data_IF_035198007867
#
_entry.id   IF_035198007867
#
_cell.length_a   1.000
_cell.length_b   1.000
_cell.length_c   1.000
_cell.angle_alpha   90.00
_cell.angle_beta   90.00
_cell.angle_gamma   90.00
#
_symmetry.space_group_name_H-M   'P 1'
#
loop_
_entity.id
_entity.type
_entity.pdbx_description
1 polymer ?
#
# COMPACT_ATOMS: atom_id res chain seq x y z
N UNK A 1 14.17 5.07 6.96
CA UNK A 1 14.03 4.09 6.31
C UNK A 1 14.10 3.90 4.64
N UNK A 2 14.46 5.12 3.82
CA UNK A 2 14.96 5.12 2.57
C UNK A 2 16.45 4.94 2.52
N UNK A 3 16.97 4.77 3.04
CA UNK A 3 18.61 4.21 3.51
C UNK A 3 18.97 2.93 4.12
N UNK A 4 17.65 2.33 4.54
CA UNK A 4 17.85 1.00 5.45
C UNK A 4 17.06 -0.23 3.84
N UNK A 5 16.06 0.80 3.31
CA UNK A 5 15.30 -0.17 2.36
C UNK A 5 16.51 -0.39 1.30
N UNK A 6 17.56 0.98 0.78
CA UNK A 6 18.17 0.38 -0.50
C UNK A 6 19.22 -0.07 0.45
N UNK A 7 19.77 -0.55 1.42
CA UNK A 7 20.45 -1.67 1.58
C UNK A 7 19.70 -3.12 1.49
N UNK A 8 19.14 -2.75 1.93
CA UNK A 8 18.06 -4.33 1.85
C UNK A 8 18.04 -4.85 0.55
N UNK A 9 18.42 -4.10 -0.53
CA UNK A 9 17.82 -4.78 -1.80
C UNK A 9 19.23 -5.06 -2.41
N UNK A 10 20.12 -5.08 -1.59
CA UNK A 10 21.45 -5.45 -2.19
C UNK A 10 22.24 -6.46 -1.41
N UNK A 11 21.76 -6.92 0.09
CA UNK A 11 22.13 -7.46 1.32
C UNK A 11 22.15 -8.92 0.74
N UNK A 12 22.69 -10.22 1.39
CA UNK A 12 22.34 -11.49 1.16
C UNK A 12 20.88 -11.94 1.23
N UNK A 13 20.26 -12.56 0.86
CA UNK A 13 18.98 -13.15 1.12
C UNK A 13 18.72 -13.27 2.63
N UNK A 14 17.93 -12.71 3.24
CA UNK A 14 17.83 -12.72 4.63
C UNK A 14 16.39 -11.78 4.95
N UNK A 15 16.28 -11.85 6.36
CA UNK A 15 15.28 -10.57 7.05
C UNK A 15 15.86 -8.90 6.68
N UNK A 16 16.83 -8.78 6.19
CA UNK A 16 16.91 -7.31 5.88
C UNK A 16 17.58 -7.25 4.51
N UNK A 17 17.53 -8.29 3.68
CA UNK A 17 18.45 -8.83 2.17
C UNK A 17 17.31 -9.12 1.20
N UNK A 18 17.38 -8.79 -0.11
CA UNK A 18 16.63 -9.22 -1.54
C UNK A 18 17.75 -10.19 -1.60
N UNK A 19 19.06 -10.10 -2.39
CA UNK A 19 19.93 -10.52 -2.86
C UNK A 19 20.36 -9.99 -4.43
N UNK A 20 19.78 -8.38 -4.83
CA UNK A 20 19.32 -7.28 -5.97
C UNK A 20 20.76 -7.81 -6.44
N UNK A 21 21.49 -7.30 -7.13
CA UNK A 21 22.77 -6.91 -8.47
C UNK A 21 22.07 -5.32 -8.28
N UNK A 22 23.25 -5.03 -8.70
CA UNK A 22 23.10 -3.37 -8.66
C UNK A 22 22.09 -2.90 -10.22
N UNK A 23 22.53 -4.42 -11.25
CA UNK A 23 21.35 -3.65 -12.42
C UNK A 23 20.32 -4.07 -12.25
N UNK A 24 19.94 -4.96 -11.71
CA UNK A 24 18.06 -4.99 -10.94
C UNK A 24 17.89 -4.61 -10.48
N UNK A 25 18.54 -3.46 -9.14
CA UNK A 25 17.83 -2.76 -8.72
C UNK A 25 17.53 -1.43 -9.43
N UNK A 26 17.79 -0.93 -10.48
CA UNK A 26 17.98 -0.13 -11.37
C UNK A 26 17.00 -0.12 -12.55
N UNK A 27 15.83 -1.45 -12.12
CA UNK A 27 15.21 -1.76 -13.15
C UNK A 27 13.86 -1.06 -13.10
N UNK A 28 13.28 -0.53 -14.00
CA UNK A 28 11.91 -0.25 -14.25
C UNK A 28 10.95 -0.31 -14.79
N UNK A 29 9.73 -0.58 -14.25
CA UNK A 29 8.84 -1.59 -14.94
C UNK A 29 7.53 -0.66 -15.78
N UNK A 30 7.18 -0.67 -16.96
CA UNK A 30 6.78 0.36 -17.02
C UNK A 30 5.33 -0.53 -17.99
N UNK A 31 3.80 0.67 -17.44
CA UNK A 31 2.75 -0.29 -17.62
C UNK A 31 1.20 0.45 -17.74
N UNK A 32 0.36 0.01 -18.20
CA UNK A 32 -0.29 1.24 -18.38
C UNK A 32 -1.86 0.71 -17.56
N UNK A 33 -2.32 1.86 -17.12
CA UNK A 33 -3.37 2.02 -16.36
C UNK A 33 -4.86 2.70 -16.20
N UNK A 34 -5.79 2.46 -16.38
CA UNK A 34 -7.12 3.42 -16.51
C UNK A 34 -7.11 4.63 -15.34
N UNK A 35 -7.30 5.64 -15.84
CA UNK A 35 -7.90 6.72 -14.53
C UNK A 35 -8.90 7.65 -14.95
N UNK A 36 -10.58 7.27 -14.48
CA UNK A 36 -11.27 7.96 -15.21
C UNK A 36 -11.47 7.98 -16.78
N UNK A 37 -11.80 7.07 -17.25
CA UNK A 37 -11.39 6.28 -18.72
C UNK A 37 -10.38 7.20 -19.31
N UNK A 38 -9.44 7.19 -18.97
CA UNK A 38 -8.26 7.73 -19.90
C UNK A 38 -6.86 6.43 -19.50
N UNK A 39 -6.41 6.19 -20.09
CA UNK A 39 -5.02 4.91 -20.62
C UNK A 39 -3.98 5.92 -19.69
N UNK A 40 -3.33 5.83 -18.77
CA UNK A 40 -2.20 6.08 -18.12
C UNK A 40 -0.68 5.27 -17.89
N UNK A 41 0.22 5.89 -18.51
CA UNK A 41 1.56 4.73 -18.44
C UNK A 41 1.67 5.73 -16.54
N UNK A 42 1.78 4.44 -15.92
CA UNK A 42 2.59 3.81 -14.84
C UNK A 42 4.15 3.66 -14.33
N UNK A 43 5.03 3.91 -13.91
CA UNK A 43 6.49 3.38 -13.55
C UNK A 43 6.26 2.79 -12.41
N UNK A 44 6.59 1.44 -12.44
CA UNK A 44 7.12 0.85 -10.95
C UNK A 44 8.43 0.54 -10.82
N UNK A 45 9.29 1.35 -9.67
CA UNK A 45 10.61 0.85 -9.31
C UNK A 45 10.05 -0.12 -7.80
N UNK A 46 11.58 -0.81 -7.73
CA UNK A 46 11.68 -1.06 -6.29
C UNK A 46 11.27 0.04 -5.00
N UNK A 47 10.23 -0.52 -4.29
CA UNK A 47 10.28 0.40 -3.15
C UNK A 47 8.80 1.48 -3.49
N UNK A 48 8.12 0.58 -4.86
CA UNK A 48 7.03 1.39 -4.99
C UNK A 48 5.76 1.08 -4.32
N UNK A 49 4.87 1.90 -4.07
CA UNK A 49 3.40 1.31 -2.91
C UNK A 49 2.94 1.15 -4.12
N UNK A 50 1.98 -0.21 -4.15
CA UNK A 50 0.90 -0.70 -4.71
C UNK A 50 -0.44 -1.00 -3.84
N UNK A 51 0.04 -1.14 -2.21
CA UNK A 51 -1.03 -1.24 -1.20
C UNK A 51 -0.94 -0.42 -0.72
N UNK A 52 -2.07 0.83 0.36
CA UNK A 52 -2.30 1.56 0.93
C UNK A 52 -3.42 1.01 2.13
N UNK A 53 -3.17 0.45 2.67
CA UNK A 53 -4.36 0.11 3.55
C UNK A 53 -4.65 1.09 5.10
N UNK A 54 -5.58 1.63 5.70
CA UNK A 54 -5.78 1.85 6.62
C UNK A 54 -6.64 0.61 7.37
N UNK A 55 -6.20 0.01 7.78
CA UNK A 55 -6.81 -0.95 8.72
C UNK A 55 -5.96 -1.67 9.87
N UNK A 56 -6.44 -2.85 10.59
CA UNK A 56 -5.97 -3.10 12.37
C UNK A 56 -6.89 -2.59 13.51
N UNK A 57 -7.24 -3.37 14.17
CA UNK A 57 -7.80 -3.05 15.76
C UNK A 57 -7.26 -2.33 16.47
N UNK A 58 -5.92 -2.13 16.30
CA UNK A 58 -5.01 -1.34 17.18
C UNK A 58 -5.08 -0.12 16.45
N UNK A 59 -5.03 0.31 15.60
CA UNK A 59 -4.72 1.87 14.87
C UNK A 59 -6.51 2.49 14.86
N UNK A 60 -6.83 1.73 14.10
CA UNK A 60 -8.59 2.25 13.97
C UNK A 60 -8.92 2.25 15.20
N UNK A 61 -8.72 1.75 16.22
CA UNK A 61 -9.69 1.97 17.45
C UNK A 61 -9.08 2.74 18.01
N UNK A 62 -7.50 3.55 18.37
CA UNK A 62 -6.94 4.74 18.35
C UNK A 62 -7.58 6.23 17.90
N UNK A 63 -8.59 7.05 18.49
CA UNK A 63 -9.45 8.19 17.40
C UNK A 63 -7.88 9.07 17.19
N UNK A 64 -7.14 9.60 17.76
CA UNK A 64 -6.25 10.26 17.72
C UNK A 64 -5.40 10.16 16.37
N UNK A 65 -5.11 9.05 15.73
CA UNK A 65 -4.41 8.56 14.71
C UNK A 65 -5.15 8.65 13.74
N UNK A 66 -6.04 8.34 13.81
CA UNK A 66 -7.30 8.20 12.81
C UNK A 66 -7.99 9.75 12.26
N UNK A 67 -8.32 10.61 13.35
CA UNK A 67 -8.43 11.81 13.06
C UNK A 67 -6.95 12.46 12.58
N UNK A 68 -5.54 12.45 12.88
CA UNK A 68 -4.43 12.85 12.62
C UNK A 68 -4.41 12.40 10.72
N UNK A 69 -4.71 11.02 10.37
CA UNK A 69 -4.85 10.44 9.12
C UNK A 69 -5.53 11.46 8.50
N UNK A 70 -6.82 11.20 8.40
CA UNK A 70 -7.59 12.60 8.48
C UNK A 70 -7.20 13.79 8.01
N UNK A 71 -6.87 14.35 8.87
CA UNK A 71 -6.13 15.88 8.72
C UNK A 71 -5.25 16.14 7.67
N UNK A 72 -3.85 14.75 7.70
CA UNK A 72 -3.28 14.83 6.69
C UNK A 72 -3.80 14.68 5.41
N UNK A 73 -4.92 13.86 5.35
CA UNK A 73 -5.79 13.88 3.67
C UNK A 73 -6.38 14.98 3.44
N UNK A 74 -6.86 15.86 4.82
CA UNK A 74 -7.56 17.21 3.94
C UNK A 74 -6.30 18.08 3.72
N UNK A 75 -5.19 18.34 4.11
CA UNK A 75 -4.13 19.19 4.07
C UNK A 75 -3.38 18.66 2.75
N UNK A 76 -3.42 17.22 2.09
CA UNK A 76 -2.84 16.75 1.26
C UNK A 76 -3.44 17.40 -0.60
N UNK A 77 -5.37 17.07 -0.01
CA UNK A 77 -6.20 17.89 -0.86
C UNK A 77 -6.08 19.15 -1.11
N UNK A 78 -6.16 19.69 -0.53
CA UNK A 78 -6.08 20.79 -0.22
C UNK A 78 -4.81 21.68 -1.01
N UNK A 79 -3.75 20.85 -1.27
CA UNK A 79 -2.32 21.07 -1.89
C UNK A 79 -2.35 20.65 -3.37
N UNK A 80 -3.89 20.11 -3.46
CA UNK A 80 -3.76 19.65 -4.85
C UNK A 80 -3.12 17.92 -5.46
N UNK A 81 -3.03 17.10 -4.30
CA UNK A 81 -1.55 16.20 -4.21
C UNK A 81 -3.52 14.79 -4.24
N UNK A 82 -2.82 13.89 -5.12
CA UNK A 82 -3.59 13.05 -5.98
C UNK A 82 -2.65 11.38 -5.12
N UNK A 83 -3.57 10.40 -5.09
CA UNK A 83 -2.95 9.45 -4.92
C UNK A 83 -3.44 8.94 -6.50
N UNK A 84 -2.24 8.32 -7.07
CA UNK A 84 -2.79 6.81 -8.73
C UNK A 84 -3.47 6.07 -7.94
N UNK A 85 -4.78 5.83 -9.27
CA UNK A 85 -5.68 5.32 -9.50
C UNK A 85 -5.02 3.33 -9.24
N UNK A 86 -3.82 3.19 -9.93
CA UNK A 86 -2.60 2.09 -9.82
C UNK A 86 -2.94 1.57 -7.99
N UNK A 87 -2.97 2.28 -7.11
CA UNK A 87 -2.49 2.04 -5.74
C UNK A 87 -3.58 1.86 -5.53
N UNK A 88 -3.94 0.28 -4.58
CA UNK A 88 -4.78 -0.07 -4.00
C UNK A 88 -4.99 0.50 -2.74
N UNK A 89 -5.71 1.29 -2.42
CA UNK A 89 -6.20 2.18 -1.01
C UNK A 89 -7.21 1.79 -0.73
N UNK A 90 -7.26 1.06 0.77
CA UNK A 90 -8.45 0.88 1.55
C UNK A 90 -8.90 1.54 3.23
N UNK A 91 -9.65 1.59 3.40
CA UNK A 91 -10.33 2.05 5.06
C UNK A 91 -10.92 0.93 5.65
N UNK A 92 -10.42 0.02 6.02
CA UNK A 92 -11.53 -0.98 7.19
C UNK A 92 -11.24 -0.82 8.52
N UNK A 93 -12.40 0.28 9.07
CA UNK A 93 -12.27 0.30 10.47
C UNK A 93 -12.35 -0.92 11.71
N UNK A 94 -11.95 -1.35 12.52
CA UNK A 94 -12.24 -2.11 13.58
C UNK A 94 -13.98 -1.83 14.04
N UNK A 95 -14.48 -0.88 14.11
CA UNK A 95 -16.20 -0.34 14.52
C UNK A 95 -16.29 0.90 13.74
N UNK A 96 -17.90 0.68 13.71
CA UNK A 96 -18.51 1.83 12.70
C UNK A 96 -18.54 3.35 13.42
N UNK A 97 -18.43 3.06 14.96
CA UNK A 97 -17.88 4.72 15.78
C UNK A 97 -16.63 5.39 15.06
N UNK A 98 -15.73 4.91 14.47
CA UNK A 98 -14.86 5.49 13.35
C UNK A 98 -15.20 5.82 12.44
N UNK A 99 -16.03 5.12 11.42
CA UNK A 99 -16.25 6.59 10.56
C UNK A 99 -17.23 7.25 11.12
N UNK A 100 -17.94 7.20 11.95
CA UNK A 100 -18.77 8.32 12.56
C UNK A 100 -18.13 9.30 13.53
N UNK A 101 -17.14 9.89 13.79
CA UNK A 101 -16.34 10.28 14.20
C UNK A 101 -15.77 11.18 12.75
N UNK A 102 -15.41 10.05 11.96
CA UNK A 102 -14.48 10.96 10.36
C UNK A 102 -15.51 11.94 9.76
N UNK A 103 -16.70 11.34 9.89
CA UNK A 103 -18.29 11.65 9.14
C UNK A 103 -18.20 13.21 9.97
N UNK A 104 -18.38 13.11 11.03
CA UNK A 104 -18.72 14.58 12.18
C UNK A 104 -18.27 15.36 12.04
N UNK A 105 -16.46 14.96 12.15
CA UNK A 105 -15.27 16.09 11.91
C UNK A 105 -15.06 16.45 10.60
N UNK A 106 -15.93 16.16 9.57
CA UNK A 106 -15.66 16.64 8.20
C UNK A 106 -14.57 16.11 7.40
N UNK A 107 -13.66 15.28 7.92
CA UNK A 107 -12.46 14.13 7.97
C UNK A 107 -12.82 13.13 6.38
N UNK A 108 -14.01 12.48 6.47
CA UNK A 108 -14.25 11.54 5.66
C UNK A 108 -13.99 11.96 3.85
N UNK A 109 -14.60 12.86 3.59
CA UNK A 109 -14.69 13.19 2.26
C UNK A 109 -13.28 13.17 1.88
N UNK A 110 -12.19 13.64 2.28
CA UNK A 110 -10.77 13.76 2.16
C UNK A 110 -10.12 13.03 2.20
N UNK A 111 -10.65 11.62 2.77
CA UNK A 111 -9.76 10.03 2.61
C UNK A 111 -10.24 9.92 1.39
N UNK A 112 -11.45 9.84 1.22
CA UNK A 112 -12.06 8.77 0.25
C UNK A 112 -11.79 9.53 -1.00
N UNK A 113 -11.63 10.96 -1.04
CA UNK A 113 -11.05 11.30 -2.28
C UNK A 113 -9.58 10.68 -2.66
N UNK A 114 -8.39 10.58 -1.83
CA UNK A 114 -7.46 9.75 -2.16
C UNK A 114 -7.72 8.54 -2.12
N UNK A 115 -9.18 8.08 -2.17
CA UNK A 115 -9.16 6.60 -2.53
C UNK A 115 -9.49 5.62 -1.62
N UNK A 116 -9.49 6.23 0.32
CA UNK A 116 -9.29 5.52 1.11
C UNK A 116 -10.63 5.14 1.67
N UNK A 117 -12.06 4.59 0.84
CA UNK A 117 -13.25 4.44 0.99
C UNK A 117 -13.48 3.26 2.10
N UNK A 118 -14.45 3.53 2.79
CA UNK A 118 -14.49 2.59 3.84
C UNK A 118 -15.16 1.18 2.84
N UNK A 119 -14.60 0.23 2.92
CA UNK A 119 -14.48 -1.34 2.43
C UNK A 119 -15.39 -2.11 3.23
N UNK A 120 -15.40 -1.74 4.52
CA UNK A 120 -15.77 -3.53 5.64
C UNK A 120 -15.50 -3.00 6.90
N UNK A 121 -15.99 -3.24 7.55
CA UNK A 121 -15.69 -3.07 9.49
C UNK A 121 -14.79 -4.76 9.59
N UNK A 122 -14.20 -4.81 9.93
CA UNK A 122 -12.87 -5.73 10.26
C UNK A 122 -11.44 -6.27 9.91
N UNK A 123 -10.96 -7.41 10.03
CA UNK A 123 -9.49 -6.99 9.98
C UNK A 123 -8.99 -7.35 8.30
N UNK A 124 -10.08 -7.47 7.41
CA UNK A 124 -9.64 -7.00 6.17
C UNK A 124 -7.99 -7.55 5.63
N UNK A 125 -7.21 -6.28 4.75
CA UNK A 125 -5.66 -6.08 4.19
C UNK A 125 -5.14 -7.00 5.58
N UNK A 126 -5.67 -6.34 7.21
CA UNK A 126 -4.51 -7.04 8.43
C UNK A 126 -4.24 -8.11 8.42
N UNK A 127 -4.74 -9.33 7.93
CA UNK A 127 -4.85 -10.69 8.12
C UNK A 127 -4.06 -11.13 6.39
N UNK A 128 -4.35 -10.48 5.45
CA UNK A 128 -3.76 -10.75 4.25
C UNK A 128 -4.74 -10.68 3.09
N UNK A 129 -6.17 -10.24 3.49
CA UNK A 129 -7.17 -10.40 2.99
C UNK A 129 -7.37 -9.16 2.51
N UNK A 130 -6.63 -8.73 1.28
CA UNK A 130 -6.24 -7.42 0.79
C UNK A 130 -6.75 -7.80 -0.77
N UNK A 131 -7.36 -8.77 -1.17
CA UNK A 131 -8.70 -8.81 -2.37
C UNK A 131 -7.00 -8.87 -3.75
N UNK A 132 -7.22 -9.11 -5.12
CA UNK A 132 -6.43 -8.99 -5.89
C UNK A 132 -6.23 -7.47 -6.09
N UNK A 133 -4.46 -7.47 -7.08
CA UNK A 133 -3.82 -6.22 -7.32
C UNK A 133 -5.03 -5.90 -8.82
N UNK A 134 -4.94 -4.84 -9.43
CA UNK A 134 -5.36 -4.36 -11.05
C UNK A 134 -4.23 -5.59 -11.71
N UNK A 135 -4.88 -6.43 -12.86
CA UNK A 135 -3.65 -7.12 -13.75
C UNK A 135 -2.88 -6.74 -14.27
N UNK A 136 -2.83 -5.25 -14.67
CA UNK A 136 -1.52 -4.36 -15.31
C UNK A 136 -0.74 -4.06 -13.94
N UNK A 137 -0.85 -3.92 -12.67
CA UNK A 137 0.19 -3.83 -11.94
C UNK A 137 0.94 -5.38 -11.61
N UNK A 138 -0.08 -6.55 -11.47
CA UNK A 138 0.32 -7.59 -11.33
C UNK A 138 1.13 -7.87 -12.27
N UNK A 139 1.29 -7.95 -13.65
CA UNK A 139 1.94 -8.35 -14.34
C UNK A 139 3.27 -7.83 -14.60
N UNK A 140 3.12 -6.38 -13.87
CA UNK A 140 4.51 -5.32 -13.87
C UNK A 140 5.27 -5.86 -12.64
N UNK A 141 4.69 -6.94 -11.45
CA UNK A 141 5.49 -7.15 -10.63
C UNK A 141 5.95 -8.53 -10.97
N UNK A 142 5.23 -9.54 -11.91
CA UNK A 142 5.25 -11.50 -11.75
C UNK A 142 6.10 -10.99 -12.90
N UNK A 143 7.10 -10.05 -13.50
CA UNK A 143 8.32 -10.22 -14.83
C UNK A 143 8.84 -10.93 -14.02
N UNK A 144 9.37 -12.59 -14.35
CA UNK A 144 10.14 -13.10 -14.11
C UNK A 144 11.92 -12.26 -13.72
N UNK A 145 12.16 -11.95 -12.65
CA UNK A 145 13.46 -11.93 -12.52
C UNK A 145 13.92 -13.46 -11.97
N UNK A 146 15.31 -14.07 -12.78
CA UNK A 146 15.66 -15.03 -13.28
C UNK A 146 15.88 -16.21 -11.94
N UNK A 147 15.70 -15.47 -10.72
CA UNK A 147 16.04 -16.46 -9.70
C UNK A 147 14.56 -16.39 -9.56
N UNK A 148 13.76 -17.29 -9.76
CA UNK A 148 12.06 -17.68 -9.17
C UNK A 148 12.97 -18.95 -8.36
N UNK A 149 12.85 -18.50 -6.88
CA UNK A 149 12.54 -19.50 -5.93
C UNK A 149 11.29 -20.18 -6.25
N UNK A 150 11.18 -21.29 -5.82
CA UNK A 150 10.51 -22.09 -6.05
C UNK A 150 8.96 -22.04 -5.85
N UNK A 151 7.78 -21.60 -6.36
CA UNK A 151 6.19 -21.63 -5.81
C UNK A 151 6.13 -22.61 -5.30
N UNK A 152 6.37 -22.82 -4.21
CA UNK A 152 5.33 -24.32 -3.29
C UNK A 152 4.25 -23.69 -2.51
N UNK A 153 3.16 -23.51 -2.82
CA UNK A 153 1.98 -23.29 -1.82
C UNK A 153 2.17 -22.74 -0.77
N UNK A 154 1.39 -22.38 -0.47
CA UNK A 154 0.87 -21.26 0.69
C UNK A 154 1.81 -20.53 1.95
N UNK A 155 1.08 -19.31 1.78
CA UNK A 155 1.96 -18.47 2.44
C UNK A 155 3.36 -17.34 1.19
N UNK A 156 2.90 -16.66 0.83
CA UNK A 156 3.89 -15.25 0.42
C UNK A 156 3.35 -14.33 -0.63
N UNK A 157 2.24 -13.42 0.17
CA UNK A 157 2.12 -12.12 -0.45
C UNK A 157 2.91 -10.78 -0.20
N UNK A 158 4.19 -11.41 -0.04
CA UNK A 158 5.55 -10.08 0.35
C UNK A 158 6.16 -9.50 -0.23
N UNK A 159 6.09 -9.48 -1.14
CA UNK A 159 6.42 -8.17 -2.38
C UNK A 159 5.30 -6.96 -2.70
N UNK A 160 5.14 -6.72 -1.60
CA UNK A 160 4.42 -5.34 -1.33
C UNK A 160 4.80 -4.56 -0.45
N UNK A 161 5.74 -3.09 -0.91
CA UNK A 161 5.61 -2.41 0.20
C UNK A 161 4.33 -1.51 0.76
N UNK A 162 3.27 -2.55 1.75
CA UNK A 162 2.43 -2.04 2.33
C UNK A 162 2.69 -1.45 3.42
N UNK A 163 2.49 0.38 2.79
CA UNK A 163 2.63 1.02 3.96
C UNK A 163 1.60 0.61 4.97
N UNK A 164 1.94 -0.20 6.03
CA UNK A 164 1.12 -0.26 6.82
C UNK A 164 1.22 0.46 7.95
N UNK A 165 0.50 1.18 8.42
CA UNK A 165 0.43 2.35 9.59
C UNK A 165 0.58 1.17 11.12
N UNK A 166 1.52 0.32 11.19
CA UNK A 166 1.50 -0.41 12.39
C UNK A 166 2.87 -0.07 13.26
N UNK A 167 2.93 0.33 14.58
CA UNK A 167 3.80 0.44 15.15
C UNK A 167 4.42 -1.10 15.21
N UNK A 168 4.00 -2.08 14.90
CA UNK A 168 4.73 -3.46 15.03
C UNK A 168 5.72 -3.52 13.79
N UNK A 169 7.06 -3.24 14.26
CA UNK A 169 8.09 -3.93 13.70
C UNK A 169 8.04 -5.11 12.83
N UNK A 170 8.16 -5.33 11.69
CA UNK A 170 8.51 -6.88 10.95
C UNK A 170 9.38 -7.71 12.02
N UNK A 171 8.44 -8.21 12.41
CA UNK A 171 9.16 -9.83 13.21
C UNK A 171 10.50 -10.57 13.40
#
# INVERSE_FOLDING_TARGET
MKTDFAACLTNPVGHKGFGLTAEQVSKKFSFEYEENGEKKQGTLTHGSVVIAAITSCTNTSNPSVMIAAGLVARNAVKKGLKVPSYIKTSLAPGSGVVTEYLKKSGLLPFLEQLGFNVVGYGCTTCIGNSGPLPASVSAAIEVPCPSTLPYENGVDDDFYLLVRVDDRLWP
#
